data_IF_800737503357
#
_entry.id   IF_800737503357
#
_cell.length_a   1.000
_cell.length_b   1.000
_cell.length_c   1.000
_cell.angle_alpha   90.00
_cell.angle_beta   90.00
_cell.angle_gamma   90.00
#
_symmetry.space_group_name_H-M   'P 1'
#
loop_
_entity.id
_entity.type
_entity.pdbx_description
1 polymer ?
#
# COMPACT_ATOMS: atom_id res chain seq x y z
N UNK A 1 21.94 -40.32 -26.66
CA UNK A 1 20.52 -39.43 -25.80
C UNK A 1 21.47 -38.20 -25.00
N UNK A 2 20.96 -36.89 -25.60
CA UNK A 2 21.73 -36.23 -25.14
C UNK A 2 21.20 -35.53 -24.00
N UNK A 3 21.79 -35.64 -22.68
CA UNK A 3 20.99 -34.47 -21.40
C UNK A 3 20.56 -33.28 -21.52
N UNK A 4 18.76 -33.76 -21.53
CA UNK A 4 18.75 -32.24 -22.04
C UNK A 4 18.60 -31.48 -20.45
N UNK A 5 18.43 -32.26 -19.00
CA UNK A 5 18.65 -31.50 -17.72
C UNK A 5 18.77 -29.88 -17.78
N UNK A 6 20.29 -29.98 -18.18
CA UNK A 6 20.98 -29.03 -18.19
C UNK A 6 19.60 -27.79 -18.14
N UNK A 7 19.51 -27.98 -20.21
CA UNK A 7 18.44 -27.03 -20.92
C UNK A 7 17.67 -26.74 -20.35
N UNK A 8 16.58 -27.08 -19.62
CA UNK A 8 15.69 -27.35 -18.72
C UNK A 8 15.44 -26.02 -17.19
N UNK A 9 17.04 -26.52 -16.81
CA UNK A 9 17.37 -25.36 -16.13
C UNK A 9 17.60 -24.29 -16.14
N UNK A 10 18.55 -24.29 -17.57
CA UNK A 10 18.56 -23.03 -18.25
C UNK A 10 17.68 -22.17 -18.12
N UNK A 11 16.44 -22.76 -19.29
CA UNK A 11 15.38 -22.12 -19.55
C UNK A 11 14.19 -21.70 -18.19
N UNK A 12 14.34 -22.49 -17.21
CA UNK A 12 13.69 -22.23 -15.91
C UNK A 12 14.26 -20.84 -15.16
N UNK A 13 15.49 -21.04 -15.31
CA UNK A 13 16.76 -19.78 -14.89
C UNK A 13 16.26 -18.69 -15.33
N UNK A 14 16.10 -18.86 -16.75
CA UNK A 14 15.76 -17.57 -17.74
C UNK A 14 14.66 -16.79 -17.55
N UNK A 15 13.28 -17.80 -17.33
CA UNK A 15 11.96 -17.66 -17.02
C UNK A 15 11.90 -16.53 -15.86
N UNK A 16 12.78 -17.13 -14.56
CA UNK A 16 13.01 -16.59 -13.74
C UNK A 16 13.81 -15.19 -13.69
N UNK A 17 15.08 -15.25 -14.25
CA UNK A 17 15.71 -13.92 -14.61
C UNK A 17 14.97 -12.46 -15.21
N UNK A 18 13.48 -13.32 -16.46
CA UNK A 18 12.54 -12.40 -16.79
C UNK A 18 11.66 -11.91 -16.15
N UNK A 19 11.11 -13.17 -14.77
CA UNK A 19 10.19 -11.73 -14.45
C UNK A 19 10.76 -11.06 -13.64
N UNK A 20 11.68 -11.70 -12.39
CA UNK A 20 12.53 -11.08 -11.45
C UNK A 20 12.87 -8.99 -12.23
N UNK A 21 13.71 -9.65 -13.52
CA UNK A 21 14.02 -8.36 -14.22
C UNK A 21 12.59 -7.36 -14.62
N UNK A 22 11.63 -7.74 -15.03
CA UNK A 22 10.45 -7.09 -15.02
C UNK A 22 9.82 -6.01 -14.21
N UNK A 23 10.72 -6.82 -12.99
CA UNK A 23 9.71 -5.39 -11.48
C UNK A 23 11.13 -4.94 -11.19
N UNK A 24 12.49 -4.70 -11.48
CA UNK A 24 13.63 -4.24 -10.65
C UNK A 24 13.65 -3.03 -12.03
N UNK A 25 13.22 -2.93 -13.05
CA UNK A 25 12.88 -1.73 -13.93
C UNK A 25 11.76 -0.83 -13.00
N UNK A 26 10.80 -0.96 -12.38
CA UNK A 26 10.29 0.43 -11.86
C UNK A 26 10.72 0.80 -10.34
N UNK A 27 11.83 0.41 -10.32
CA UNK A 27 12.45 0.81 -8.78
C UNK A 27 13.82 1.78 -9.28
N UNK A 28 14.08 1.97 -10.66
CA UNK A 28 14.99 2.99 -10.46
C UNK A 28 14.50 4.53 -11.05
N UNK A 29 13.12 4.87 -10.83
CA UNK A 29 12.19 6.33 -11.09
C UNK A 29 11.51 6.63 -9.68
N UNK A 30 12.01 5.75 -8.89
CA UNK A 30 12.00 6.53 -7.25
C UNK A 30 13.27 6.97 -6.26
N UNK A 31 13.96 7.75 -7.65
CA UNK A 31 15.50 7.69 -7.68
C UNK A 31 15.94 9.80 -7.01
N UNK A 32 14.59 10.53 -7.30
CA UNK A 32 14.85 12.10 -7.25
C UNK A 32 14.20 12.88 -5.70
N UNK A 33 14.38 12.89 -4.64
CA UNK A 33 13.76 13.24 -3.78
C UNK A 33 15.18 14.66 -3.33
N UNK A 34 14.80 15.65 -2.86
CA UNK A 34 16.45 16.28 -2.36
C UNK A 34 16.51 16.74 -1.01
N UNK A 35 17.72 16.60 -0.41
CA UNK A 35 17.85 15.89 1.00
C UNK A 35 17.76 17.58 1.72
N UNK A 36 16.50 17.34 2.52
CA UNK A 36 17.00 18.52 3.79
C UNK A 36 15.98 17.81 4.87
N UNK A 37 17.05 17.47 6.00
CA UNK A 37 16.41 17.36 7.04
C UNK A 37 17.16 16.07 8.06
N UNK A 38 18.47 16.40 7.74
CA UNK A 38 19.59 15.15 8.66
C UNK A 38 19.85 16.61 10.09
N UNK A 39 19.59 16.06 11.18
CA UNK A 39 19.46 17.19 12.21
C UNK A 39 18.99 16.68 13.82
N UNK A 40 19.87 16.21 14.67
CA UNK A 40 20.08 16.22 16.06
C UNK A 40 18.93 15.06 16.58
N UNK A 41 19.85 13.37 17.03
CA UNK A 41 19.61 13.26 17.85
C UNK A 41 20.80 12.42 18.66
N UNK A 42 21.13 13.34 19.45
CA UNK A 42 21.81 13.18 20.23
C UNK A 42 22.25 12.37 20.85
N UNK A 43 23.38 11.19 21.21
CA UNK A 43 24.56 10.29 21.86
C UNK A 43 23.30 9.86 23.56
N UNK A 44 23.15 8.83 23.04
CA UNK A 44 22.85 8.06 24.61
C UNK A 44 24.07 6.74 24.72
N UNK A 45 24.51 6.66 26.01
CA UNK A 45 25.76 5.99 26.41
C UNK A 45 24.56 4.48 26.50
N UNK A 46 25.85 3.61 25.54
CA UNK A 46 25.77 1.90 26.06
C UNK A 46 26.43 1.72 26.99
N UNK A 47 25.85 0.87 28.11
CA UNK A 47 26.85 -0.17 29.04
C UNK A 47 27.39 -0.87 28.71
N UNK A 48 28.53 -1.36 28.62
CA UNK A 48 29.88 -2.72 28.36
C UNK A 48 28.84 -3.87 29.29
N UNK A 49 29.54 -4.78 28.99
CA UNK A 49 28.86 -6.05 29.36
C UNK A 49 29.14 -7.15 30.84
N UNK A 50 28.71 -7.63 31.26
CA UNK A 50 29.12 -8.57 32.59
C UNK A 50 28.56 -9.89 32.20
N UNK A 51 30.22 -10.51 32.52
CA UNK A 51 30.60 -11.75 32.24
C UNK A 51 29.73 -13.32 32.78
N UNK A 52 29.39 -14.04 32.42
CA UNK A 52 28.36 -15.09 32.40
C UNK A 52 28.69 -16.06 33.91
N UNK A 53 28.63 -17.31 34.46
CA UNK A 53 29.09 -17.91 35.01
C UNK A 53 28.11 -19.72 34.47
N UNK A 54 29.01 -20.46 34.00
CA UNK A 54 28.80 -21.99 33.60
C UNK A 54 27.56 -22.72 34.13
N UNK A 55 26.96 -23.37 33.07
CA UNK A 55 26.94 -25.31 33.77
C UNK A 55 25.89 -25.94 32.37
N UNK A 56 26.27 -26.50 31.98
CA UNK A 56 26.19 -27.73 31.80
C UNK A 56 24.72 -28.35 31.04
N UNK A 57 24.53 -29.11 30.10
CA UNK A 57 24.09 -30.04 29.25
C UNK A 57 22.85 -30.38 29.46
N UNK A 58 21.86 -30.26 28.06
CA UNK A 58 21.43 -31.73 27.29
C UNK A 58 20.85 -31.44 26.22
N UNK A 59 20.75 -31.97 24.99
CA UNK A 59 20.12 -31.93 23.91
C UNK A 59 19.06 -33.51 23.87
N UNK A 60 18.03 -32.51 23.25
CA UNK A 60 17.92 -33.32 21.76
C UNK A 60 17.17 -32.63 21.12
N UNK A 61 16.91 -33.22 19.45
CA UNK A 61 16.58 -32.86 18.18
C UNK A 61 15.32 -32.14 18.43
N UNK A 62 14.72 -31.42 16.57
CA UNK A 62 13.22 -30.33 16.46
C UNK A 62 12.25 -31.16 16.03
N UNK A 63 11.30 -31.00 16.88
CA UNK A 63 10.07 -31.50 15.69
C UNK A 63 9.35 -29.54 15.75
N UNK A 64 8.86 -29.73 14.16
CA UNK A 64 8.50 -29.04 13.49
C UNK A 64 6.60 -28.52 13.82
N UNK A 65 6.89 -27.02 14.02
CA UNK A 65 5.11 -27.10 13.92
C UNK A 65 5.25 -25.48 13.88
N UNK A 66 4.94 -24.68 12.42
CA UNK A 66 4.67 -23.65 12.97
C UNK A 66 2.88 -23.09 12.85
N UNK A 67 3.08 -22.43 14.27
CA UNK A 67 1.66 -21.77 14.31
C UNK A 67 1.32 -20.80 13.10
N UNK A 68 0.02 -21.05 12.88
CA UNK A 68 -0.38 -19.65 11.54
C UNK A 68 -0.92 -18.80 13.00
N UNK A 69 -0.41 -17.35 12.32
CA UNK A 69 -1.00 -16.32 13.63
C UNK A 69 -1.65 -15.52 12.30
N UNK A 70 -2.87 -15.76 12.02
CA UNK A 70 -4.26 -14.48 11.77
C UNK A 70 -5.44 -15.19 11.60
N UNK A 71 -6.21 -14.40 12.27
CA UNK A 71 -7.44 -14.97 13.20
C UNK A 71 -8.74 -15.51 12.27
N UNK A 72 -9.29 -16.58 12.36
CA UNK A 72 -10.26 -16.74 12.07
C UNK A 72 -11.36 -15.90 12.59
N UNK A 73 -12.47 -15.52 11.23
CA UNK A 73 -14.10 -14.96 11.93
C UNK A 73 -14.99 -15.63 10.76
N UNK A 74 -15.13 -17.19 10.98
CA UNK A 74 -16.46 -17.80 10.82
C UNK A 74 -17.37 -17.98 11.77
N UNK A 75 -18.72 -16.83 11.45
CA UNK A 75 -20.03 -17.33 12.28
C UNK A 75 -20.79 -17.91 11.10
N UNK A 76 -21.43 -18.58 11.34
CA UNK A 76 -22.27 -19.30 10.76
C UNK A 76 -23.88 -19.00 11.17
N UNK A 77 -24.35 -19.29 10.25
CA UNK A 77 -26.01 -19.04 10.87
C UNK A 77 -26.53 -20.57 9.99
N UNK A 78 -27.09 -21.38 11.00
CA UNK A 78 -27.82 -22.55 10.70
C UNK A 78 -28.93 -22.19 9.57
N UNK A 79 -29.71 -23.53 9.06
CA UNK A 79 -30.63 -23.30 7.72
C UNK A 79 -31.99 -23.19 8.09
N UNK A 80 -32.35 -22.54 7.61
CA UNK A 80 -34.21 -23.04 7.62
C UNK A 80 -34.89 -22.80 6.30
N UNK A 81 -35.89 -23.29 6.16
CA UNK A 81 -36.37 -24.09 4.62
C UNK A 81 -37.27 -23.01 3.90
N UNK A 82 -37.86 -23.63 2.68
CA UNK A 82 -38.41 -22.79 1.60
C UNK A 82 -38.59 -21.33 1.01
N UNK A 83 -39.47 -21.21 -0.43
CA UNK A 83 -40.24 -21.41 -1.09
C UNK A 83 -39.75 -21.73 -2.57
N UNK A 84 -40.31 -22.08 -3.71
CA UNK A 84 -40.33 -22.37 -4.83
C UNK A 84 -41.17 -20.79 -5.11
N UNK A 85 -40.09 -20.27 -6.51
CA UNK A 85 -41.16 -19.70 -7.84
C UNK A 85 -40.06 -20.14 -9.17
N UNK A 86 -41.01 -19.84 -10.26
CA UNK A 86 -39.98 -20.11 -11.16
C UNK A 86 -39.60 -19.01 -12.15
N UNK A 87 -39.25 -19.82 -13.73
CA UNK A 87 -39.10 -19.52 -14.80
C UNK A 87 -39.15 -17.71 -15.21
N UNK A 88 -38.25 -17.40 -15.88
CA UNK A 88 -38.14 -17.34 -17.84
C UNK A 88 -37.23 -16.86 -17.60
N UNK A 89 -36.23 -17.06 -19.10
CA UNK A 89 -35.40 -16.71 -19.93
C UNK A 89 -36.53 -15.32 -21.37
N UNK A 90 -35.26 -14.74 -21.62
CA UNK A 90 -35.46 -14.37 -22.62
C UNK A 90 -34.27 -13.07 -22.73
N UNK A 91 -33.29 -13.26 -23.72
CA UNK A 91 -32.66 -12.53 -24.73
C UNK A 91 -32.91 -13.20 -26.06
N UNK A 92 -32.50 -12.65 -27.51
CA UNK A 92 -31.95 -11.74 -27.96
C UNK A 92 -32.89 -10.69 -28.77
N UNK A 93 -32.97 -9.46 -29.29
CA UNK A 93 -32.39 -9.16 -30.35
C UNK A 93 -32.12 -7.83 -31.05
N UNK A 94 -31.19 -7.87 -31.90
CA UNK A 94 -30.55 -6.83 -32.73
C UNK A 94 -31.34 -5.65 -33.69
N UNK A 95 -31.19 -4.82 -33.69
CA UNK A 95 -30.79 -4.21 -34.20
C UNK A 95 -30.59 -3.00 -35.09
N UNK A 96 -29.49 -1.96 -35.51
CA UNK A 96 -29.31 -0.73 -36.59
C UNK A 96 -29.19 0.84 -35.66
N UNK A 97 -27.83 1.05 -36.05
CA UNK A 97 -26.97 1.98 -36.11
C UNK A 97 -27.42 2.21 -37.77
N UNK A 98 -26.86 3.71 -38.33
CA UNK A 98 -26.60 4.76 -37.89
C UNK A 98 -26.55 6.44 -38.25
N UNK A 99 -26.27 7.46 -37.93
CA UNK A 99 -26.12 8.50 -38.36
C UNK A 99 -26.19 10.32 -37.31
N UNK A 100 -25.25 10.50 -37.18
CA UNK A 100 -25.62 11.95 -37.08
C UNK A 100 -24.60 12.44 -36.22
N UNK A 101 -23.34 13.29 -36.77
CA UNK A 101 -22.43 14.31 -36.26
C UNK A 101 -23.16 14.98 -35.07
N UNK A 102 -22.49 15.23 -33.77
CA UNK A 102 -22.49 16.77 -33.06
C UNK A 102 -21.17 16.85 -32.41
N UNK A 103 -19.95 17.13 -32.62
CA UNK A 103 -19.22 17.91 -31.70
C UNK A 103 -19.69 19.17 -31.29
N UNK A 104 -19.19 19.41 -29.73
CA UNK A 104 -19.76 20.54 -29.07
C UNK A 104 -18.50 21.00 -28.51
N UNK A 105 -17.33 21.43 -28.74
CA UNK A 105 -16.01 21.66 -27.84
C UNK A 105 -16.54 23.02 -27.15
N UNK A 106 -16.50 23.60 -25.69
CA UNK A 106 -16.44 24.51 -25.64
C UNK A 106 -14.93 24.79 -25.37
N UNK A 107 -14.83 25.83 -25.76
CA UNK A 107 -13.69 27.27 -25.88
C UNK A 107 -13.39 27.98 -24.54
N UNK A 108 -12.14 28.48 -24.44
CA UNK A 108 -12.33 29.28 -23.01
C UNK A 108 -12.34 30.98 -23.51
N UNK A 109 -12.88 31.36 -22.61
CA UNK A 109 -13.12 32.79 -22.61
C UNK A 109 -11.48 33.67 -21.96
N UNK A 110 -11.28 34.49 -23.01
CA UNK A 110 -9.93 35.41 -22.52
C UNK A 110 -10.43 37.05 -22.42
N UNK A 111 -10.34 37.19 -21.59
CA UNK A 111 -10.55 39.02 -21.07
C UNK A 111 -9.01 40.02 -21.85
N UNK A 112 -9.33 41.09 -22.65
CA UNK A 112 -8.46 41.65 -23.04
C UNK A 112 -7.89 42.61 -22.43
N UNK A 113 -6.69 43.24 -21.93
CA UNK A 113 -6.47 43.81 -21.55
C UNK A 113 -6.81 45.33 -21.19
N UNK A 114 -6.76 46.29 -20.16
CA UNK A 114 -6.95 47.83 -20.31
C UNK A 114 -5.23 48.22 -20.37
N UNK A 115 -5.57 49.32 -21.02
CA UNK A 115 -4.53 50.45 -21.53
C UNK A 115 -4.22 51.38 -20.36
N UNK A 116 -2.91 51.19 -20.00
CA UNK A 116 -2.63 52.39 -18.87
C UNK A 116 -3.16 53.96 -19.40
N UNK A 117 -3.08 55.41 -19.05
CA UNK A 117 -3.23 56.33 -19.59
C UNK A 117 -2.55 57.75 -18.51
N UNK A 118 -1.11 57.73 -18.55
CA UNK A 118 -0.74 58.80 -18.38
C UNK A 118 -0.57 60.16 -19.12
N UNK A 119 -0.02 61.65 -18.38
CA UNK A 119 -0.24 62.42 -18.83
C UNK A 119 0.07 62.99 -20.00
N UNK A 120 -1.21 64.66 -20.38
CA UNK A 120 -0.68 65.51 -20.84
C UNK A 120 -1.66 66.54 -21.56
N UNK A 121 -1.60 67.94 -22.05
CA UNK A 121 -1.43 69.22 -21.11
C UNK A 121 -2.86 70.32 -21.44
N UNK A 122 -2.31 71.13 -21.08
CA UNK A 122 -3.14 72.67 -21.40
C UNK A 122 -3.63 73.00 -22.74
N UNK A 123 -4.90 73.58 -23.13
CA UNK A 123 -4.70 75.31 -23.70
C UNK A 123 -6.26 76.05 -23.62
N UNK A 124 -6.50 76.66 -22.83
CA UNK A 124 -7.49 78.39 -23.23
C UNK A 124 -8.99 77.82 -24.30
N UNK A 125 -9.14 78.54 -23.95
CA UNK A 125 -10.11 79.55 -24.06
C UNK A 125 -11.58 80.46 -23.84
N UNK A 126 -11.74 81.62 -23.17
CA UNK A 126 -12.68 82.49 -23.34
C UNK A 126 -14.11 82.45 -23.32
N UNK A 127 -14.83 82.30 -22.23
CA UNK A 127 -16.21 83.57 -22.66
C UNK A 127 -16.11 84.92 -21.74
N UNK A 128 -15.54 86.29 -21.61
CA UNK A 128 -16.26 86.96 -21.02
C UNK A 128 -17.73 86.97 -20.60
N UNK A 129 -17.99 87.94 -19.62
CA UNK A 129 -17.94 89.65 -19.05
C UNK A 129 -18.67 89.82 -18.28
N UNK A 130 -18.61 90.10 -16.78
CA UNK A 130 -19.31 91.46 -16.32
C UNK A 130 -18.33 92.12 -15.25
N UNK A 131 -18.23 93.64 -15.38
CA UNK A 131 -17.10 94.36 -14.80
C UNK A 131 -18.26 94.86 -13.91
N UNK A 132 -17.62 95.25 -12.40
CA UNK A 132 -17.77 96.06 -11.45
C UNK A 132 -17.11 96.35 -10.13
N UNK A 133 -16.26 97.53 -10.86
CA UNK A 133 -15.45 98.13 -10.00
C UNK A 133 -16.03 99.19 -8.69
N UNK A 134 -15.66 98.46 -7.70
CA UNK A 134 -15.82 99.68 -6.48
C UNK A 134 -15.00 99.61 -5.07
N UNK A 135 -14.08 100.59 -5.31
CA UNK A 135 -13.29 101.33 -4.54
C UNK A 135 -13.05 100.57 -3.04
N UNK A 136 -11.39 100.42 -2.55
CA UNK A 136 -11.02 99.88 -1.28
C UNK A 136 -11.29 101.17 -0.36
N UNK A 137 -11.90 100.78 0.89
CA UNK A 137 -10.85 101.43 2.44
C UNK A 137 -11.60 100.40 3.58
N UNK A 138 -10.86 101.17 4.55
CA UNK A 138 -10.03 100.51 4.82
C UNK A 138 -10.01 99.47 6.09
N UNK A 139 -8.64 98.98 6.50
CA UNK A 139 -8.93 97.31 7.02
C UNK A 139 -9.56 97.90 8.93
N UNK A 140 -10.24 97.04 9.33
CA UNK A 140 -10.53 96.32 10.85
C UNK A 140 -9.87 95.13 11.32
N UNK A 141 -9.12 95.33 12.07
CA UNK A 141 -7.90 94.15 12.63
C UNK A 141 -9.34 92.72 12.82
N UNK A 142 -9.32 91.53 12.68
CA UNK A 142 -9.72 90.20 12.49
C UNK A 142 -9.44 89.92 14.27
N UNK A 143 -10.03 89.74 14.89
CA UNK A 143 -9.34 89.51 16.42
C UNK A 143 -8.56 88.14 16.26
N UNK A 144 -7.61 88.38 16.15
CA UNK A 144 -6.22 86.94 16.76
C UNK A 144 -7.09 86.17 17.63
N UNK A 145 -7.05 85.03 17.22
CA UNK A 145 -7.25 83.54 17.76
C UNK A 145 -7.07 83.49 19.15
N UNK A 146 -7.64 83.58 20.44
CA UNK A 146 -7.37 83.33 21.76
C UNK A 146 -6.43 82.19 21.97
N UNK A 147 -5.11 82.23 22.65
CA UNK A 147 -4.08 81.16 22.91
C UNK A 147 -4.79 80.00 22.95
N UNK A 148 -4.68 79.06 22.76
CA UNK A 148 -4.98 77.67 22.73
C UNK A 148 -4.72 77.42 24.35
N UNK A 149 -5.85 77.15 24.72
CA UNK A 149 -6.29 76.50 26.21
C UNK A 149 -5.00 75.05 25.87
N UNK A 150 -4.68 75.24 27.27
CA UNK A 150 -3.67 73.96 27.65
C UNK A 150 -4.15 72.49 27.54
N UNK A 151 -3.83 72.11 26.25
CA UNK A 151 -4.35 70.93 26.11
C UNK A 151 -4.07 69.41 27.52
N UNK A 152 -5.09 69.14 27.85
CA UNK A 152 -5.00 68.56 29.24
C UNK A 152 -3.35 67.46 28.83
N UNK A 153 -2.33 67.00 29.88
CA UNK A 153 -1.30 66.33 29.27
C UNK A 153 -2.28 64.56 28.86
N UNK A 154 -2.11 64.17 28.20
CA UNK A 154 -2.38 63.28 28.09
C UNK A 154 -2.62 62.03 29.04
N UNK A 155 -3.67 61.21 29.54
CA UNK A 155 -3.48 60.15 30.75
C UNK A 155 -3.53 58.90 30.19
N UNK A 156 -3.48 58.69 28.80
CA UNK A 156 -3.75 57.46 28.38
C UNK A 156 -2.97 57.27 27.24
N UNK A 157 -3.61 56.27 26.20
CA UNK A 157 -2.58 56.25 25.16
C UNK A 157 -3.16 55.42 23.72
N UNK A 158 -3.49 55.73 22.49
CA UNK A 158 -4.31 55.34 21.49
C UNK A 158 -3.34 53.98 20.95
N UNK A 159 -3.93 52.73 20.96
CA UNK A 159 -3.27 51.78 19.94
C UNK A 159 -4.83 51.44 19.19
N UNK A 160 -4.16 51.57 17.71
CA UNK A 160 -4.28 51.05 16.43
C UNK A 160 -3.81 49.21 16.32
N UNK A 161 -5.08 48.50 15.99
CA UNK A 161 -4.79 47.16 15.67
C UNK A 161 -5.01 46.47 14.62
N UNK A 162 -4.44 46.30 13.67
CA UNK A 162 -4.82 45.64 12.30
C UNK A 162 -4.27 44.24 11.82
N UNK A 163 -4.94 43.90 10.96
CA UNK A 163 -4.12 42.39 10.47
C UNK A 163 -4.63 42.05 8.72
N UNK A 164 -3.69 41.23 8.37
CA UNK A 164 -3.34 41.08 7.14
C UNK A 164 -5.02 40.08 7.07
N UNK A 165 -5.82 39.69 7.73
CA UNK A 165 -6.97 38.91 7.39
C UNK A 165 -8.44 39.09 8.20
N UNK A 166 -9.43 39.04 7.90
CA UNK A 166 -10.13 39.82 7.91
C UNK A 166 -11.03 38.58 9.20
N UNK A 167 -11.95 39.11 10.37
CA UNK A 167 -12.35 38.02 10.76
C UNK A 167 -11.71 37.66 11.52
N UNK A 168 -10.49 37.96 12.64
CA UNK A 168 -9.91 37.88 13.67
C UNK A 168 -10.27 37.73 14.44
N UNK A 169 -9.81 37.80 16.26
CA UNK A 169 -9.84 37.70 17.37
C UNK A 169 -8.76 37.96 18.07
N UNK A 170 -9.00 39.19 18.72
CA UNK A 170 -8.37 40.15 19.47
C UNK A 170 -7.94 39.55 21.02
N UNK A 171 -7.08 39.17 21.47
CA UNK A 171 -7.36 39.14 22.97
C UNK A 171 -5.78 39.72 23.38
N UNK A 172 -6.07 40.70 24.91
CA UNK A 172 -5.17 41.64 24.94
C UNK A 172 -5.15 41.63 26.96
N UNK A 173 -4.07 41.21 27.12
CA UNK A 173 -3.99 39.95 28.63
C UNK A 173 -4.95 39.07 28.93
N UNK A 174 -5.13 38.39 27.42
CA UNK A 174 -6.06 37.23 27.78
C UNK A 174 -7.54 37.57 27.74
N UNK A 175 -8.23 38.78 27.98
CA UNK A 175 -9.41 39.37 27.26
C UNK A 175 -9.53 39.49 26.34
N UNK A 176 -10.38 38.97 25.77
CA UNK A 176 -11.21 39.21 24.09
C UNK A 176 -11.73 41.19 24.08
N UNK A 177 -11.27 41.34 23.28
CA UNK A 177 -11.57 42.49 22.58
C UNK A 177 -12.15 42.37 21.51
N UNK A 178 -12.57 41.31 20.64
CA UNK A 178 -13.56 41.46 19.40
C UNK A 178 -12.61 40.90 18.25
N UNK A 179 -12.75 41.34 17.14
CA UNK A 179 -11.96 41.48 16.03
C UNK A 179 -11.10 42.75 15.10
N UNK A 180 -9.94 43.05 14.72
CA UNK A 180 -9.18 43.96 14.01
C UNK A 180 -10.55 43.94 13.05
N UNK A 181 -10.53 45.34 12.76
CA UNK A 181 -9.80 46.55 12.44
C UNK A 181 -10.41 47.38 14.26
N UNK A 182 -9.19 47.44 14.78
CA UNK A 182 -9.93 47.76 16.46
C UNK A 182 -8.85 48.71 17.11
N UNK A 183 -9.33 49.94 17.57
CA UNK A 183 -8.61 50.99 17.92
C UNK A 183 -9.30 51.32 19.82
N UNK A 184 -7.94 51.59 20.59
CA UNK A 184 -8.36 51.17 21.74
C UNK A 184 -7.63 52.38 22.39
N UNK A 185 -8.63 52.49 23.57
CA UNK A 185 -7.35 53.85 24.44
C UNK A 185 -7.06 52.97 25.88
N UNK A 186 -6.08 53.12 26.09
CA UNK A 186 -5.47 52.12 27.09
C UNK A 186 -4.19 53.07 27.98
N UNK A 187 -4.63 52.62 29.48
CA UNK A 187 -3.88 52.73 30.47
C UNK A 187 -2.08 52.56 30.14
N UNK A 188 -1.43 53.52 30.85
CA UNK A 188 0.14 53.31 30.53
C UNK A 188 0.22 51.93 31.77
N UNK A 189 1.47 51.26 30.63
CA UNK A 189 1.51 49.67 31.25
C UNK A 189 2.27 48.68 30.05
N UNK A 190 1.97 47.54 30.36
CA UNK A 190 2.86 46.22 29.90
C UNK A 190 1.39 45.84 29.36
N UNK A 191 1.41 45.33 28.18
CA UNK A 191 0.33 44.80 27.23
C UNK A 191 1.03 43.76 26.27
N UNK A 192 -0.02 41.97 26.18
CA UNK A 192 0.48 41.48 25.31
C UNK A 192 -0.68 41.43 24.62
N UNK A 193 -0.83 41.30 23.47
CA UNK A 193 -1.43 41.25 22.24
C UNK A 193 -1.57 40.17 21.73
N UNK A 194 -2.30 39.75 21.37
CA UNK A 194 -3.15 38.25 20.98
C UNK A 194 -3.71 38.31 19.83
N UNK A 195 -3.51 38.31 18.24
CA UNK A 195 -4.42 38.01 17.21
C UNK A 195 -4.38 36.61 16.52
N UNK A 196 -5.38 35.86 16.60
CA UNK A 196 -6.12 34.13 16.35
C UNK A 196 -6.78 34.74 15.40
N UNK A 197 -7.05 33.54 14.71
CA UNK A 197 -8.11 33.25 13.51
C UNK A 197 -7.58 31.40 13.40
N UNK A 198 -9.06 30.57 13.23
CA UNK A 198 -9.30 29.30 13.03
C UNK A 198 -7.89 28.94 11.61
N UNK A 199 -7.48 28.40 11.30
CA UNK A 199 -6.58 28.45 9.91
C UNK A 199 -5.45 28.89 9.77
N UNK A 200 -4.74 29.49 10.75
CA UNK A 200 -3.89 30.44 10.39
C UNK A 200 -3.21 30.12 12.07
N UNK A 201 -1.40 30.42 12.08
CA UNK A 201 -0.93 30.57 13.54
C UNK A 201 -1.25 31.98 13.99
N UNK A 202 -1.62 31.96 15.46
CA UNK A 202 -2.10 33.16 16.00
C UNK A 202 -0.44 34.02 16.10
N UNK A 203 -0.82 35.26 16.30
CA UNK A 203 0.35 36.27 16.21
C UNK A 203 0.17 36.94 17.46
N UNK A 204 1.66 37.03 18.60
CA UNK A 204 1.39 37.93 19.19
C UNK A 204 2.60 38.77 19.63
N UNK A 205 2.17 39.80 20.69
CA UNK A 205 2.91 40.85 20.35
C UNK A 205 3.17 41.16 22.08
N UNK A 206 4.12 41.68 22.69
CA UNK A 206 4.20 42.35 23.74
C UNK A 206 4.52 43.82 23.72
N UNK A 207 4.04 44.58 24.06
CA UNK A 207 4.04 46.05 23.78
C UNK A 207 4.03 46.68 25.39
N UNK A 208 4.85 47.85 25.95
CA UNK A 208 4.88 48.70 26.29
C UNK A 208 4.32 50.23 26.15
N UNK A 209 2.93 50.69 26.86
CA UNK A 209 2.62 51.97 26.05
C UNK A 209 2.75 52.68 27.36
N UNK A 210 2.89 54.23 27.36
CA UNK A 210 3.40 55.55 27.90
C UNK A 210 2.36 56.35 27.69
N UNK A 211 1.63 57.22 28.31
CA UNK A 211 0.76 57.92 28.43
C UNK A 211 1.10 59.16 27.02
N UNK A 212 0.51 59.30 26.63
CA UNK A 212 0.39 60.55 24.94
C UNK A 212 1.12 59.37 23.86
N UNK A 213 0.95 58.01 24.17
CA UNK A 213 1.97 57.09 22.79
C UNK A 213 0.56 57.19 21.85
N UNK A 214 0.85 56.89 20.81
CA UNK A 214 0.01 56.73 19.16
C UNK A 214 0.60 55.27 18.85
N UNK A 215 0.51 53.90 18.88
CA UNK A 215 0.73 53.25 18.14
C UNK A 215 -0.08 51.96 17.58
N UNK A 216 0.70 51.82 16.14
CA UNK A 216 0.02 51.09 15.40
C UNK A 216 0.75 49.48 15.30
N UNK A 217 -0.33 48.57 15.67
CA UNK A 217 0.54 46.69 15.42
C UNK A 217 -0.53 46.48 14.27
N UNK A 218 0.23 45.77 13.56
CA UNK A 218 -0.17 45.02 12.53
C UNK A 218 -0.09 42.95 12.68
N UNK A 219 -0.50 42.55 13.00
CA UNK A 219 -0.83 41.21 12.91
C UNK A 219 -0.58 40.50 11.69
N UNK A 220 0.37 39.72 11.00
CA UNK A 220 0.88 38.85 10.13
C UNK A 220 0.37 38.36 10.59
N UNK A 221 -0.68 37.07 10.31
CA UNK A 221 -1.47 35.72 10.67
C UNK A 221 -0.97 34.89 9.17
N UNK A 222 -0.21 33.64 9.69
CA UNK A 222 0.53 32.90 8.07
C UNK A 222 -0.51 31.59 8.48
N UNK A 223 -1.39 31.11 7.38
CA UNK A 223 -2.02 30.09 7.08
C UNK A 223 -1.56 28.75 7.49
N UNK A 224 -2.27 27.90 8.27
CA UNK A 224 -2.01 26.76 8.27
C UNK A 224 -2.79 25.94 6.87
N UNK A 225 -1.19 25.18 5.97
CA UNK A 225 -1.39 24.85 4.71
C UNK A 225 -1.54 23.31 4.72
N UNK A 226 -0.69 22.49 5.75
CA UNK A 226 -0.24 21.82 5.68
C UNK A 226 -0.95 20.68 7.04
N UNK A 227 -1.71 19.70 6.65
CA UNK A 227 -2.10 18.38 7.42
C UNK A 227 -1.15 18.16 8.59
N UNK A 228 -1.91 17.99 9.55
CA UNK A 228 -1.22 17.79 10.67
C UNK A 228 -2.28 17.44 11.83
N UNK A 229 -1.66 16.55 12.77
CA UNK A 229 -2.45 15.93 13.82
C UNK A 229 -1.83 15.39 14.97
N UNK A 230 -1.81 15.93 16.36
CA UNK A 230 -1.44 15.19 16.86
C UNK A 230 -2.09 15.57 18.33
N UNK A 231 -1.47 14.57 19.48
CA UNK A 231 -2.52 15.19 20.59
C UNK A 231 -3.86 15.03 20.54
N UNK A 232 -4.46 14.45 19.80
CA UNK A 232 -5.63 13.39 19.80
C UNK A 232 -6.28 15.19 18.65
N UNK A 233 -5.53 15.96 18.27
CA UNK A 233 -6.01 17.72 17.53
C UNK A 233 -5.64 17.61 15.97
N UNK A 234 -6.53 17.98 15.32
CA UNK A 234 -5.89 19.23 13.91
C UNK A 234 -5.50 20.17 13.80
N UNK A 235 -4.47 20.33 13.97
CA UNK A 235 -3.39 21.38 13.76
C UNK A 235 -3.98 22.80 13.01
N UNK A 236 -4.68 24.15 13.10
CA UNK A 236 -5.34 24.68 12.25
C UNK A 236 -6.49 24.68 11.13
N UNK A 237 -7.36 23.15 12.28
CA UNK A 237 -8.48 22.87 11.24
C UNK A 237 -7.96 22.36 9.87
N UNK A 238 -7.06 22.23 9.58
CA UNK A 238 -6.85 21.85 7.78
C UNK A 238 -6.52 20.49 7.92
N UNK A 239 -7.60 19.87 7.17
CA UNK A 239 -8.17 18.40 7.00
C UNK A 239 -7.65 17.45 5.32
N UNK A 240 -7.58 18.15 4.46
CA UNK A 240 -7.12 17.91 3.27
C UNK A 240 -5.97 18.36 3.05
N UNK A 241 -4.80 17.91 2.12
CA UNK A 241 -4.02 18.02 1.87
C UNK A 241 -2.27 17.07 2.50
N UNK A 242 -1.52 17.63 1.94
CA UNK A 242 -0.39 16.50 2.35
C UNK A 242 -0.06 16.88 3.85
N UNK A 243 -0.40 16.30 4.67
CA UNK A 243 0.85 16.07 5.96
C UNK A 243 1.13 14.89 7.03
N UNK A 244 1.22 15.27 8.24
CA UNK A 244 1.86 14.20 9.06
C UNK A 244 0.60 14.24 9.99
N UNK A 245 0.52 12.54 10.54
CA UNK A 245 -0.62 11.84 11.20
C UNK A 245 0.35 11.51 12.68
N UNK A 246 -0.01 11.89 13.79
CA UNK A 246 0.32 11.45 15.16
C UNK A 246 -0.61 11.21 15.99
N UNK A 247 -0.78 9.82 15.84
CA UNK A 247 -2.21 8.88 16.82
C UNK A 247 -0.92 8.87 18.43
N UNK A 248 -2.26 9.01 19.35
CA UNK A 248 -2.44 8.00 20.80
C UNK A 248 -1.70 6.80 20.16
N UNK A 249 -2.45 6.06 19.48
CA UNK A 249 -1.78 4.77 19.70
C UNK A 249 -0.35 3.96 19.17
N UNK A 250 0.28 5.14 18.79
CA UNK A 250 1.80 5.20 17.99
C UNK A 250 1.57 5.45 16.80
N UNK A 251 0.70 5.16 16.07
CA UNK A 251 0.30 5.15 14.29
C UNK A 251 0.63 6.24 13.84
N UNK A 252 2.15 6.64 13.36
CA UNK A 252 2.34 7.95 12.68
C UNK A 252 2.00 7.28 10.89
N UNK A 253 1.47 8.56 10.38
CA UNK A 253 1.72 8.39 9.01
C UNK A 253 1.94 9.92 8.33
N UNK A 254 2.66 9.72 7.37
CA UNK A 254 2.90 10.68 6.34
C UNK A 254 2.45 10.45 4.71
N UNK A 255 1.74 11.42 4.35
CA UNK A 255 1.10 11.37 2.83
C UNK A 255 0.01 12.08 2.53
N UNK A 256 -0.56 12.31 1.66
CA UNK A 256 -1.95 13.16 1.54
C UNK A 256 -3.43 12.25 2.21
N UNK A 257 -3.89 13.09 2.45
CA UNK A 257 -5.42 13.47 2.92
C UNK A 257 -6.79 13.96 2.79
N UNK A 258 -7.65 13.37 2.40
CA UNK A 258 -8.93 13.58 1.99
C UNK A 258 -10.17 13.88 3.40
N UNK A 259 -10.30 14.80 4.07
CA UNK A 259 -11.20 15.01 4.93
C UNK A 259 -10.52 14.57 5.87
N UNK A 260 -9.96 14.28 6.81
CA UNK A 260 -9.31 14.17 7.49
C UNK A 260 -8.76 12.30 7.97
N UNK A 261 -9.28 11.38 6.44
CA UNK A 261 -8.32 10.46 6.22
C UNK A 261 -7.87 9.81 5.11
N UNK A 262 -6.99 9.26 5.44
CA UNK A 262 -5.32 8.73 4.54
C UNK A 262 -6.31 9.00 2.85
N UNK A 263 -5.43 9.24 2.40
CA UNK A 263 -5.66 9.40 0.91
C UNK A 263 -4.69 9.74 -0.22
N UNK A 264 -4.66 8.96 -1.31
CA UNK A 264 -3.30 9.38 -2.21
C UNK A 264 -2.17 8.61 -2.07
N UNK A 265 -1.12 9.06 -2.07
CA UNK A 265 0.31 8.00 -1.56
C UNK A 265 0.72 8.58 -0.15
N UNK A 266 1.23 7.40 0.43
CA UNK A 266 1.56 7.99 1.92
C UNK A 266 2.23 6.69 2.65
N UNK A 267 3.18 6.53 3.80
CA UNK A 267 3.71 5.69 4.58
C UNK A 267 3.06 5.71 6.08
N UNK A 268 2.64 4.84 6.22
CA UNK A 268 2.54 4.62 7.70
C UNK A 268 3.09 3.46 8.07
N UNK A 269 3.58 3.99 9.77
CA UNK A 269 4.37 2.92 10.54
C UNK A 269 3.55 2.77 11.88
N UNK A 270 3.32 1.79 11.61
CA UNK A 270 2.33 0.99 12.83
C UNK A 270 3.21 0.38 14.65
N UNK A 271 2.51 0.97 15.64
CA UNK A 271 3.12 0.88 16.93
C UNK A 271 3.41 -1.00 16.42
N UNK A 272 3.31 -1.80 16.41
CA UNK A 272 3.71 -3.09 15.92
C UNK A 272 5.45 -3.39 15.53
N UNK A 273 5.62 -2.32 14.79
CA UNK A 273 6.95 -2.00 13.73
C UNK A 273 6.34 -2.01 12.10
N UNK A 274 5.22 -2.62 12.09
CA UNK A 274 5.22 -2.52 10.62
C UNK A 274 5.42 -1.31 9.94
N UNK A 275 5.24 -1.72 8.65
CA UNK A 275 5.00 -0.42 7.77
C UNK A 275 4.48 -0.78 6.53
N UNK A 276 3.56 0.21 5.73
CA UNK A 276 3.44 0.29 4.80
C UNK A 276 3.34 2.03 4.03
N UNK A 277 3.70 1.58 2.64
CA UNK A 277 4.25 2.52 1.86
C UNK A 277 3.32 2.23 0.53
N UNK A 278 2.35 3.64 -0.20
CA UNK A 278 1.45 2.80 -1.38
C UNK A 278 0.57 3.84 -1.27
N UNK A 279 -0.51 3.59 -1.67
CA UNK A 279 -1.16 3.84 -2.18
C UNK A 279 -2.70 4.14 -0.97
N UNK A 280 -3.69 4.91 -0.72
CA UNK A 280 -4.75 5.15 -0.18
C UNK A 280 -5.91 5.61 -0.06
N UNK A 281 -6.95 5.27 0.41
CA UNK A 281 -8.36 5.59 -0.71
C UNK A 281 -9.13 5.32 0.96
N UNK A 282 -10.02 6.58 1.49
CA UNK A 282 -10.99 6.85 2.40
C UNK A 282 -10.20 6.01 3.65
N UNK A 283 -8.61 6.41 4.04
CA UNK A 283 -8.35 5.35 5.60
C UNK A 283 -7.49 4.15 4.81
N UNK A 284 -8.07 3.76 4.02
CA UNK A 284 -7.61 2.39 3.44
C UNK A 284 -6.25 2.08 2.64
N UNK A 285 -5.35 0.53 3.06
CA UNK A 285 -4.51 0.59 2.09
C UNK A 285 -5.23 0.14 0.75
N UNK A 286 -4.84 0.74 -0.51
CA UNK A 286 -5.57 0.11 -1.86
C UNK A 286 -4.48 0.56 -3.03
N UNK A 287 -5.03 0.40 -4.05
CA UNK A 287 -4.20 0.13 -5.02
C UNK A 287 -2.69 -0.50 -5.22
N UNK A 288 -1.60 0.46 -5.52
CA UNK A 288 0.00 -0.40 -5.49
C UNK A 288 0.84 -0.06 -3.75
N UNK A 289 1.18 -0.98 -3.52
CA UNK A 289 1.59 -0.85 -2.02
C UNK A 289 3.19 -1.58 -1.43
N UNK A 290 3.75 -1.43 -0.70
CA UNK A 290 4.92 -2.44 -0.09
C UNK A 290 4.27 -2.57 1.25
N UNK A 291 4.01 -3.93 2.07
CA UNK A 291 3.65 -3.78 3.41
C UNK A 291 4.79 -4.77 4.09
N UNK A 292 5.32 -4.02 4.88
CA UNK A 292 6.54 -4.55 5.32
C UNK A 292 6.31 -5.43 7.05
N UNK A 293 5.87 -6.18 7.45
CA UNK A 293 5.36 -6.96 8.80
C UNK A 293 6.49 -7.01 9.61
N UNK A 294 6.25 -6.98 11.16
CA UNK A 294 7.26 -6.92 12.10
C UNK A 294 8.26 -8.23 11.94
N UNK A 295 7.73 -9.23 11.53
CA UNK A 295 8.75 -10.16 11.31
C UNK A 295 9.84 -10.06 10.20
N UNK A 296 9.78 -9.06 9.40
CA UNK A 296 10.37 -8.83 8.60
C UNK A 296 9.85 -9.35 6.95
N UNK A 297 8.81 -9.95 6.90
CA UNK A 297 7.64 -10.63 5.66
C UNK A 297 7.73 -9.25 4.94
N UNK A 298 7.55 -9.46 3.28
CA UNK A 298 7.99 -8.03 2.65
C UNK A 298 6.49 -8.65 1.67
N UNK A 299 5.48 -8.19 1.63
CA UNK A 299 4.42 -7.94 0.18
C UNK A 299 5.07 -6.72 -0.75
N UNK A 300 4.71 -6.84 -1.27
CA UNK A 300 4.68 -5.90 -2.69
C UNK A 300 3.80 -6.04 -3.97
N UNK A 301 2.71 -5.12 -4.23
CA UNK A 301 1.71 -5.51 -5.09
C UNK A 301 0.62 -4.72 -4.81
N UNK A 302 -0.57 -4.96 -5.43
CA UNK A 302 -1.69 -4.54 -4.89
C UNK A 302 -2.66 -4.70 -4.11
N UNK A 303 -3.35 -3.66 -3.37
CA UNK A 303 -4.09 -3.61 -2.19
C UNK A 303 -5.51 -3.14 -2.75
N UNK A 304 -6.36 -3.82 -2.37
CA UNK A 304 -7.44 -3.96 -2.21
C UNK A 304 -8.78 -3.58 -0.55
N UNK A 305 -9.20 -2.38 -0.10
CA UNK A 305 -9.99 -2.98 1.33
C UNK A 305 -8.93 -3.33 2.09
N UNK A 306 -7.79 -2.95 2.45
CA UNK A 306 -6.87 -3.45 2.80
C UNK A 306 -6.19 -4.66 2.81
N UNK A 307 -6.55 -5.75 2.09
CA UNK A 307 -6.06 -6.60 1.79
C UNK A 307 -4.84 -6.90 0.60
N UNK A 308 -4.11 -7.97 0.51
CA UNK A 308 -3.41 -8.04 -0.70
C UNK A 308 -4.53 -8.88 -2.07
N UNK A 309 -4.36 -7.74 -3.31
CA UNK A 309 -5.17 -8.38 -4.00
C UNK A 309 -4.13 -8.25 -5.35
N UNK A 310 -5.17 -8.40 -6.45
CA UNK A 310 -4.84 -8.43 -7.62
C UNK A 310 -2.94 -9.45 -7.68
N UNK A 311 -1.99 -8.22 -8.59
CA UNK A 311 -1.09 -9.05 -8.93
C UNK A 311 0.31 -8.75 -7.31
N UNK A 312 0.93 -9.70 -6.96
CA UNK A 312 1.65 -9.19 -5.98
C UNK A 312 2.89 -10.07 -5.69
N UNK A 313 4.17 -9.54 -5.00
CA UNK A 313 5.05 -10.72 -4.71
C UNK A 313 4.99 -10.96 -2.53
N UNK A 314 5.00 -11.29 -2.33
CA UNK A 314 5.14 -12.16 -0.58
C UNK A 314 6.77 -12.45 -0.52
N UNK A 315 7.40 -11.97 0.23
CA UNK A 315 8.33 -12.79 0.95
C UNK A 315 8.51 -12.57 2.32
N UNK A 316 8.30 -14.05 3.07
CA UNK A 316 7.88 -14.49 4.18
C UNK A 316 9.32 -14.51 4.94
N UNK A 317 8.95 -14.40 6.01
CA UNK A 317 10.25 -14.15 7.23
C UNK A 317 11.14 -14.99 7.27
N UNK A 318 11.16 -16.17 6.72
CA UNK A 318 11.58 -17.71 6.45
C UNK A 318 12.62 -17.79 5.08
N UNK A 319 12.64 -16.83 3.94
CA UNK A 319 12.93 -16.33 2.87
C UNK A 319 11.99 -16.95 1.78
N UNK A 320 10.97 -17.70 1.94
CA UNK A 320 10.15 -18.29 0.99
C UNK A 320 9.63 -17.12 0.35
N UNK A 321 9.77 -17.24 -1.19
CA UNK A 321 8.78 -15.76 -2.03
C UNK A 321 7.89 -17.00 -2.90
N UNK A 322 7.02 -16.18 -2.64
CA UNK A 322 5.71 -16.32 -3.11
C UNK A 322 4.85 -14.72 -4.16
N UNK A 323 4.71 -15.66 -5.58
CA UNK A 323 4.50 -14.46 -6.30
C UNK A 323 3.20 -14.83 -7.61
N UNK A 324 2.42 -13.92 -7.66
CA UNK A 324 1.18 -13.90 -8.19
C UNK A 324 0.04 -13.25 -7.98
N UNK A 325 -1.55 -14.18 -8.47
CA UNK A 325 -3.02 -13.58 -7.93
C UNK A 325 -2.65 -13.61 -6.81
N UNK A 326 -3.75 -12.75 -6.43
CA UNK A 326 -3.90 -12.64 -4.97
C UNK A 326 -5.64 -11.84 -4.76
N UNK A 327 -6.00 -12.30 -3.87
CA UNK A 327 -7.70 -12.29 -3.40
C UNK A 327 -7.96 -12.46 -2.56
N UNK A 328 -8.38 -11.44 -1.53
CA UNK A 328 -8.61 -11.30 -0.15
C UNK A 328 -7.36 -12.16 0.79
N UNK A 329 -6.28 -11.11 0.83
CA UNK A 329 -5.25 -11.38 1.19
C UNK A 329 -4.54 -12.88 1.14
N UNK A 330 -5.10 -14.09 -0.20
CA UNK A 330 -4.49 -14.95 0.07
C UNK A 330 -4.21 -15.36 -1.86
N UNK A 331 -3.17 -16.47 -1.88
CA UNK A 331 -3.00 -16.23 -3.28
C UNK A 331 -3.74 -17.68 -3.89
N UNK A 332 -4.69 -16.98 -4.93
CA UNK A 332 -5.75 -17.46 -5.63
C UNK A 332 -5.59 -17.15 -7.02
N UNK A 333 -5.67 -18.48 -8.15
CA UNK A 333 -5.34 -18.27 -8.70
C UNK A 333 -3.72 -18.74 -9.65
N UNK A 334 -3.12 -18.53 -10.90
CA UNK A 334 -1.78 -18.67 -11.27
C UNK A 334 -0.70 -17.98 -10.57
N UNK A 335 0.24 -18.45 -10.19
CA UNK A 335 1.52 -17.94 -9.26
C UNK A 335 3.01 -18.78 -9.35
N UNK A 336 3.70 -18.63 -8.79
CA UNK A 336 4.93 -19.36 -8.23
C UNK A 336 5.29 -19.39 -6.57
N UNK A 337 6.00 -20.69 -6.52
CA UNK A 337 6.39 -20.78 -4.71
C UNK A 337 7.97 -20.70 -5.44
N UNK A 338 8.40 -19.98 -4.72
CA UNK A 338 10.73 -20.24 -4.69
C UNK A 338 10.34 -20.26 -2.60
N UNK A 339 10.91 -21.89 -2.37
CA UNK A 339 11.08 -21.87 -1.40
C UNK A 339 12.41 -21.21 -1.09
N UNK A 340 13.04 -21.33 1.00
CA UNK A 340 14.36 -20.75 0.88
C UNK A 340 15.62 -22.14 0.90
N UNK A 341 14.51 -23.49 0.94
CA UNK A 341 15.01 -24.44 0.96
C UNK A 341 15.28 -24.83 -0.59
N UNK A 342 15.16 -23.74 -1.67
CA UNK A 342 15.17 -24.18 -3.17
C UNK A 342 14.20 -25.06 -3.55
N UNK A 343 13.20 -25.42 -2.92
CA UNK A 343 12.05 -26.16 -3.54
C UNK A 343 11.37 -25.04 -4.57
N UNK A 344 10.99 -25.39 -5.84
CA UNK A 344 9.94 -24.25 -6.33
C UNK A 344 8.92 -25.02 -7.07
N UNK A 345 7.99 -24.13 -6.96
CA UNK A 345 6.71 -24.69 -7.73
C UNK A 345 5.99 -23.37 -8.53
N UNK A 346 5.36 -23.97 -9.55
CA UNK A 346 4.87 -22.81 -10.57
C UNK A 346 3.51 -23.76 -11.30
N UNK A 347 2.54 -23.03 -10.67
CA UNK A 347 1.13 -23.70 -11.11
C UNK A 347 -0.48 -22.61 -10.47
N UNK A 348 -1.38 -23.40 -10.26
CA UNK A 348 -2.52 -22.77 -9.62
C UNK A 348 -2.30 -23.25 -8.48
N UNK A 349 -3.07 -21.87 -7.59
CA UNK A 349 -3.48 -21.95 -6.24
C UNK A 349 -4.60 -21.65 -6.12
N UNK A 350 -5.26 -21.91 -4.73
CA UNK A 350 -6.65 -21.85 -4.39
C UNK A 350 -6.23 -21.54 -2.31
N UNK A 351 -6.69 -20.92 -2.00
CA UNK A 351 -6.88 -20.35 -0.57
C UNK A 351 -4.99 -20.53 -0.10
N UNK A 352 -4.66 -20.25 -1.34
CA UNK A 352 -2.71 -20.40 -0.46
C UNK A 352 -2.45 -22.03 -0.62
N UNK A 353 -3.01 -22.49 -1.15
CA UNK A 353 -2.25 -24.33 -1.39
C UNK A 353 -2.41 -24.53 -2.95
N UNK A 354 -1.48 -25.14 -3.51
CA UNK A 354 -1.61 -25.50 -4.39
C UNK A 354 -2.81 -26.52 -5.21
N UNK A 355 -3.03 -25.94 -6.10
CA UNK A 355 -4.33 -26.41 -6.79
C UNK A 355 -4.63 -26.31 -8.29
N UNK A 356 -5.08 -27.59 -8.90
CA UNK A 356 -5.13 -27.65 -10.33
C UNK A 356 -3.90 -27.82 -11.10
N UNK A 357 -3.70 -27.54 -12.45
CA UNK A 357 -2.13 -27.76 -12.96
C UNK A 357 -0.88 -27.11 -12.21
N UNK A 358 -0.16 -28.17 -11.86
CA UNK A 358 1.23 -27.30 -11.74
C UNK A 358 2.62 -28.37 -11.98
N UNK A 359 3.51 -27.34 -11.27
CA UNK A 359 5.17 -28.06 -11.38
C UNK A 359 5.72 -27.95 -10.39
N UNK A 360 6.03 -28.99 -9.82
CA UNK A 360 6.66 -28.80 -8.09
C UNK A 360 8.17 -29.52 -8.40
N UNK A 361 8.83 -29.11 -8.27
CA UNK A 361 10.64 -29.30 -8.13
C UNK A 361 11.56 -29.17 -6.99
N UNK A 362 12.34 -30.38 -6.75
CA UNK A 362 12.65 -30.01 -5.33
C UNK A 362 14.50 -29.82 -5.43
N UNK A 363 15.52 -29.18 -4.60
CA UNK A 363 17.10 -29.12 -5.12
C UNK A 363 17.37 -30.72 -5.00
N UNK A 364 16.79 -31.59 -4.78
CA UNK A 364 17.55 -32.96 -4.63
C UNK A 364 17.71 -34.09 -6.51
N UNK A 365 16.36 -32.55 -7.08
CA UNK A 365 16.07 -33.49 -8.55
C UNK A 365 14.82 -34.24 -8.57
N UNK A 366 14.66 -33.98 -7.21
CA UNK A 366 12.57 -35.11 -7.25
C UNK A 366 11.94 -33.82 -7.95
N UNK A 367 10.84 -34.71 -8.94
CA UNK A 367 10.26 -33.53 -9.85
C UNK A 367 8.89 -34.28 -10.02
N UNK A 368 7.55 -33.54 -10.14
CA UNK A 368 6.28 -33.43 -10.02
C UNK A 368 6.19 -32.45 -11.16
N UNK A 369 4.72 -33.14 -12.40
CA UNK A 369 4.04 -32.40 -13.02
C UNK A 369 3.04 -33.01 -13.05
N UNK A 370 1.75 -32.32 -12.90
CA UNK A 370 0.77 -32.36 -13.13
C UNK A 370 -0.46 -32.09 -11.89
N UNK A 371 -1.50 -32.60 -11.58
CA UNK A 371 -3.20 -31.89 -11.20
C UNK A 371 -2.48 -31.69 -9.77
N UNK A 372 -2.77 -31.07 -9.09
CA UNK A 372 -2.82 -30.43 -7.59
C UNK A 372 -4.09 -30.59 -6.83
N UNK A 373 -4.72 -30.73 -5.29
CA UNK A 373 -5.94 -30.62 -4.80
C UNK A 373 -5.44 -30.44 -3.39
N UNK A 374 -5.70 -29.48 -3.21
CA UNK A 374 -5.16 -29.20 -1.90
C UNK A 374 -4.30 -29.47 -0.89
N UNK A 375 -3.05 -28.99 -1.85
CA UNK A 375 -1.57 -29.04 -1.44
C UNK A 375 -0.91 -30.20 -2.21
N UNK A 376 -1.86 -31.11 -2.15
CA UNK A 376 -1.55 -32.70 -2.83
C UNK A 376 -1.85 -33.27 -4.28
N UNK A 377 -1.08 -33.98 -4.32
CA UNK A 377 -0.70 -34.63 -6.14
C UNK A 377 -2.02 -35.61 -6.21
N UNK A 378 -2.70 -34.89 -7.01
CA UNK A 378 -4.15 -35.38 -7.66
C UNK A 378 -4.27 -35.48 -8.86
N UNK A 379 -5.50 -36.44 -9.29
CA UNK A 379 -5.38 -36.66 -10.60
C UNK A 379 -4.49 -37.07 -11.79
N UNK A 380 -4.12 -36.37 -13.13
CA UNK A 380 -3.19 -37.41 -13.89
C UNK A 380 -1.63 -37.09 -13.39
N UNK A 381 -0.57 -37.17 -13.51
CA UNK A 381 0.71 -36.89 -13.35
C UNK A 381 1.98 -37.67 -13.80
N UNK A 382 3.17 -36.77 -13.50
CA UNK A 382 4.53 -37.67 -13.79
C UNK A 382 5.11 -36.81 -12.96
N UNK A 383 5.85 -37.58 -12.10
CA UNK A 383 6.95 -38.19 -11.21
C UNK A 383 8.25 -38.54 -11.80
N UNK A 384 9.12 -37.71 -11.15
CA UNK A 384 10.54 -37.92 -11.23
C UNK A 384 11.03 -38.36 -9.87
N UNK A 385 11.67 -39.40 -9.34
CA UNK A 385 11.93 -39.46 -7.74
C UNK A 385 13.41 -38.97 -8.03
N UNK A 386 14.41 -38.61 -7.04
CA UNK A 386 16.00 -38.44 -6.22
C UNK A 386 16.47 -39.77 -7.61
N UNK A 387 16.04 -40.38 -6.82
CA UNK A 387 16.99 -41.80 -7.78
C UNK A 387 16.45 -42.18 -8.62
N UNK A 388 15.76 -41.53 -9.69
CA UNK A 388 15.81 -41.79 -11.02
C UNK A 388 14.44 -42.13 -11.18
N UNK A 389 13.95 -43.38 -10.42
CA UNK A 389 12.26 -43.63 -10.84
C UNK A 389 11.51 -43.22 -11.41
N UNK A 390 10.62 -43.32 -12.11
CA UNK A 390 9.68 -42.68 -13.24
C UNK A 390 7.81 -42.97 -12.47
N UNK A 391 7.40 -42.12 -12.17
CA UNK A 391 5.71 -43.04 -12.47
C UNK A 391 4.99 -42.43 -13.24
N UNK A 392 4.05 -42.37 -14.18
CA UNK A 392 3.18 -41.97 -14.83
C UNK A 392 1.94 -42.58 -15.02
N UNK A 393 0.83 -41.74 -13.99
CA UNK A 393 -0.56 -42.08 -13.58
C UNK A 393 -1.40 -41.46 -13.13
N UNK A 394 -2.29 -41.75 -12.29
CA UNK A 394 -3.18 -41.12 -11.69
C UNK A 394 -2.92 -40.72 -9.74
N UNK A 395 -3.30 -40.00 -9.45
CA UNK A 395 -2.84 -39.52 -7.79
C UNK A 395 -4.16 -39.96 -7.39
N UNK A 396 -4.13 -39.58 -6.17
CA UNK A 396 -5.15 -39.25 -4.85
C UNK A 396 -5.19 -39.45 -3.72
N UNK A 397 -4.94 -38.21 -2.86
CA UNK A 397 -4.36 -37.59 -1.93
C UNK A 397 -2.85 -37.92 -1.67
N UNK A 398 -1.96 -37.51 -2.69
CA UNK A 398 -0.82 -37.86 -2.99
C UNK A 398 0.16 -39.11 -3.32
N UNK A 399 -0.72 -40.37 -3.00
CA UNK A 399 -0.79 -41.23 -3.45
C UNK A 399 -0.78 -41.89 -4.91
N UNK A 400 0.04 -42.89 -5.35
CA UNK A 400 -0.37 -43.17 -6.54
C UNK A 400 -1.70 -44.63 -6.55
N UNK A 401 -2.52 -44.32 -7.85
CA UNK A 401 -4.00 -44.64 -8.18
C UNK A 401 -4.26 -44.68 -9.18
N UNK A 402 -5.55 -45.49 -9.48
CA UNK A 402 -5.85 -45.86 -10.57
C UNK A 402 -4.95 -46.44 -11.73
N UNK A 403 -4.83 -45.81 -13.20
CA UNK A 403 -3.90 -46.50 -14.09
C UNK A 403 -2.50 -45.82 -13.98
N UNK A 404 -1.23 -46.75 -13.95
CA UNK A 404 -0.16 -45.88 -14.22
C UNK A 404 1.01 -46.80 -14.38
N UNK A 405 2.54 -46.41 -14.75
CA UNK A 405 3.69 -47.22 -15.31
C UNK A 405 4.47 -46.43 -13.70
N UNK A 406 4.82 -47.32 -13.22
CA UNK A 406 6.57 -47.27 -12.21
C UNK A 406 7.19 -47.47 -13.43
N UNK A 407 8.54 -46.70 -13.77
CA UNK A 407 9.39 -47.16 -13.74
C UNK A 407 10.91 -47.09 -13.66
N UNK A 408 11.79 -48.24 -13.57
CA UNK A 408 12.58 -48.41 -12.38
C UNK A 408 14.21 -47.54 -13.58
N UNK A 409 14.90 -46.89 -13.14
CA UNK A 409 16.35 -46.41 -13.39
C UNK A 409 16.95 -47.49 -14.58
N UNK A 410 17.14 -48.70 -14.01
CA UNK A 410 17.59 -50.06 -14.58
C UNK A 410 17.08 -50.43 -15.89
N UNK A 411 15.35 -49.97 -16.15
CA UNK A 411 14.59 -49.97 -17.55
C UNK A 411 13.66 -51.03 -17.17
N UNK A 412 13.52 -51.87 -16.25
CA UNK A 412 12.63 -51.94 -15.39
C UNK A 412 11.19 -51.57 -15.35
N UNK A 413 10.06 -51.86 -15.51
CA UNK A 413 8.68 -51.22 -15.19
C UNK A 413 7.99 -52.12 -14.75
N UNK A 414 6.78 -51.27 -14.30
CA UNK A 414 5.35 -52.23 -14.18
C UNK A 414 3.69 -50.81 -13.89
N UNK A 415 3.27 -51.23 -14.96
CA UNK A 415 2.24 -51.00 -15.92
C UNK A 415 0.93 -51.78 -14.97
N UNK A 416 -0.16 -50.98 -14.83
CA UNK A 416 -1.20 -51.54 -14.19
C UNK A 416 -2.34 -50.97 -13.20
N UNK A 417 -2.94 -50.93 -12.33
CA UNK A 417 -3.69 -50.18 -11.47
C UNK A 417 -2.76 -50.22 -9.81
N UNK A 418 -2.95 -48.67 -9.43
CA UNK A 418 -2.25 -48.58 -8.53
C UNK A 418 -3.46 -48.26 -7.21
N UNK A 419 -3.20 -48.76 -6.02
CA UNK A 419 -4.19 -48.63 -5.19
C UNK A 419 -3.17 -48.06 -4.00
N UNK A 420 -3.31 -46.54 -3.36
CA UNK A 420 -2.67 -46.35 -1.77
C UNK A 420 -0.68 -46.46 -2.29
N UNK A 421 -0.73 -46.32 -3.43
CA UNK A 421 0.99 -46.37 -3.90
C UNK A 421 1.35 -47.75 -4.15
N UNK A 422 0.34 -48.50 -4.05
CA UNK A 422 0.86 -50.06 -4.16
C UNK A 422 0.03 -50.49 -5.52
N UNK A 423 0.59 -51.61 -6.39
CA UNK A 423 -0.25 -51.86 -7.43
C UNK A 423 -1.19 -53.13 -6.93
N UNK A 424 -2.18 -53.03 -8.16
CA UNK A 424 -3.85 -53.84 -7.68
C UNK A 424 -3.95 -54.67 -8.01
N UNK A 425 -4.51 -55.54 -8.02
CA UNK A 425 -5.25 -56.48 -9.23
C UNK A 425 -4.15 -56.99 -10.55
N UNK A 426 -4.54 -56.95 -11.70
CA UNK A 426 -3.38 -57.37 -12.48
C UNK A 426 -2.58 -56.66 -12.96
N UNK A 427 -1.19 -56.81 -13.00
CA UNK A 427 -0.28 -56.04 -13.45
C UNK A 427 0.96 -57.03 -15.02
N UNK A 428 1.67 -56.04 -15.27
CA UNK A 428 2.75 -55.90 -16.59
C UNK A 428 3.51 -55.46 -16.08
N UNK A 429 4.75 -56.80 -15.79
CA UNK A 429 6.21 -56.35 -15.66
C UNK A 429 6.83 -56.42 -16.34
N UNK A 430 7.58 -55.83 -17.00
CA UNK A 430 8.99 -55.79 -17.64
C UNK A 430 10.20 -55.67 -17.40
N UNK A 431 10.84 -56.67 -17.39
CA UNK A 431 12.17 -56.74 -16.84
C UNK A 431 13.15 -55.61 -17.57
N UNK A 432 14.64 -55.06 -17.30
CA UNK A 432 15.44 -54.93 -17.61
C UNK A 432 15.71 -54.90 -18.85
N UNK A 433 16.03 -56.50 -19.27
CA UNK A 433 16.20 -57.09 -20.28
C UNK A 433 14.56 -56.99 -21.45
N UNK A 434 13.86 -56.31 -21.38
CA UNK A 434 12.37 -56.30 -21.90
C UNK A 434 11.29 -57.52 -22.20
N UNK A 435 11.93 -58.34 -21.04
CA UNK A 435 11.10 -59.79 -20.73
C UNK A 435 9.57 -59.28 -19.99
N UNK A 436 8.75 -59.67 -20.85
CA UNK A 436 6.96 -59.20 -20.21
C UNK A 436 6.46 -60.26 -19.71
N UNK A 437 6.11 -60.16 -18.29
CA UNK A 437 5.27 -60.87 -17.60
C UNK A 437 4.10 -60.30 -17.05
N UNK A 438 2.81 -61.18 -17.34
CA UNK A 438 1.97 -60.92 -16.31
C UNK A 438 1.65 -61.17 -15.05
N UNK A 439 1.09 -60.50 -13.71
CA UNK A 439 1.47 -60.65 -12.63
C UNK A 439 -0.29 -60.35 -11.90
N UNK A 440 -0.49 -60.93 -10.64
CA UNK A 440 -2.03 -60.85 -9.95
C UNK A 440 -1.33 -60.11 -8.17
N UNK A 441 -1.68 -59.31 -7.76
CA UNK A 441 -1.73 -59.06 -6.15
C UNK A 441 -2.47 -60.04 -5.93
N UNK A 442 -3.50 -61.11 -6.07
CA UNK A 442 -4.02 -62.45 -5.60
C UNK A 442 -2.95 -63.37 -5.46
N UNK A 443 -2.03 -63.53 -6.19
CA UNK A 443 -0.72 -64.69 -6.44
C UNK A 443 0.39 -63.97 -6.37
N UNK A 444 0.91 -63.78 -5.28
CA UNK A 444 2.28 -63.53 -4.80
C UNK A 444 3.39 -64.07 -5.10
N UNK A 445 4.58 -63.37 -5.86
CA UNK A 445 5.76 -64.26 -6.11
C UNK A 445 5.37 -65.18 -7.71
N UNK A 446 4.06 -65.43 -8.20
CA UNK A 446 3.87 -65.85 -9.37
C UNK A 446 3.30 -65.04 -10.34
N UNK A 447 4.10 -65.09 -11.47
CA UNK A 447 4.37 -64.61 -12.95
C UNK A 447 3.68 -65.39 -14.09
N UNK A 448 3.33 -64.97 -15.42
CA UNK A 448 3.24 -65.74 -16.77
C UNK A 448 3.88 -65.08 -17.56
N UNK A 449 5.39 -65.31 -18.00
CA UNK A 449 5.60 -64.77 -19.28
C UNK A 449 4.86 -64.33 -20.09
N UNK A 450 4.94 -63.29 -21.27
CA UNK A 450 4.05 -62.98 -22.23
C UNK A 450 4.60 -64.49 -23.32
N UNK A 451 3.07 -64.70 -23.69
CA UNK A 451 2.98 -65.99 -24.54
C UNK A 451 3.21 -67.33 -23.93
N UNK A 452 3.24 -67.73 -22.79
CA UNK A 452 3.57 -68.14 -21.73
C UNK A 452 2.40 -68.75 -20.82
N UNK A 453 1.54 -70.09 -21.15
CA UNK A 453 0.64 -70.27 -19.99
C UNK A 453 1.43 -70.95 -18.75
N UNK A 454 2.62 -71.21 -19.04
CA UNK A 454 3.32 -71.78 -17.96
C UNK A 454 3.77 -70.74 -16.52
N UNK A 455 3.14 -71.34 -15.39
CA UNK A 455 3.45 -70.25 -14.06
C UNK A 455 4.87 -69.99 -14.14
N UNK A 456 5.77 -69.15 -13.51
CA UNK A 456 7.05 -69.02 -13.24
C UNK A 456 7.29 -68.34 -11.84
N UNK A 457 8.19 -68.21 -11.45
CA UNK A 457 8.53 -67.29 -10.40
C UNK A 457 8.92 -66.02 -10.42
N UNK A 458 8.31 -64.81 -10.04
CA UNK A 458 8.22 -63.33 -10.65
C UNK A 458 9.43 -62.84 -10.70
N UNK A 459 10.33 -62.01 -11.70
CA UNK A 459 11.40 -61.72 -11.71
C UNK A 459 11.37 -60.63 -10.54
N UNK A 460 12.33 -60.45 -9.98
CA UNK A 460 13.12 -59.55 -8.86
C UNK A 460 12.66 -58.30 -9.70
N UNK A 461 12.02 -57.56 -8.93
CA UNK A 461 11.90 -56.31 -9.49
C UNK A 461 11.20 -55.14 -8.63
N UNK A 462 11.70 -54.70 -8.19
CA UNK A 462 11.70 -53.38 -7.04
C UNK A 462 10.10 -52.33 -7.43
N UNK A 463 9.56 -52.47 -6.10
CA UNK A 463 8.33 -52.22 -6.17
C UNK A 463 7.11 -53.29 -6.55
N UNK A 464 6.98 -54.75 -6.76
CA UNK A 464 6.52 -55.70 -6.74
C UNK A 464 6.48 -56.71 -5.71
#
# INVERSE_FOLDING_TARGET
MVDYRPLLFLNALALMLLVTAGFASIQQDAGHMPPQLAGELSEHQAPSPVKAPDRDTDTPKPVSANESVFADTSSAPDPAATTADSAAEQKPTDSDEPSGENTASATPFTIDPVPATEAAPSAESDVQANTQLAMAEPANPKPQPAAPKPTPKPTTAQLTLRSNVLGDAVEINGKPYGSTRLDLELDPGDYRVVISKPGYKPWSETIRVAAGDDLTLRGNLVAYTQVNYHDGQWVGGVRTGDGAYEGNDGLQYHGHFVDAQFDGEGVALYPDGSRYEGDWKAGERAGEGTYRAPDGATYTGHFEDDQFNGQGTLTRANGDVLTGQWSDGKLNGHGSLTGADGTLYVGGFKDGQFHGEGTLTYPNGHHYEGGFSNGEFNGEGNEIFADGKKYVGQYMEGEFHGKGTLMNPNGSAIEGTFRYGEPYGQAKLTTPEGEIFSARTSEPGVCYREKSYRATQCPPLEGW
#
